data_IF_184703311473
#
_entry.id   IF_184703311473
#
_cell.length_a   1.000
_cell.length_b   1.000
_cell.length_c   1.000
_cell.angle_alpha   90.00
_cell.angle_beta   90.00
_cell.angle_gamma   90.00
#
_symmetry.space_group_name_H-M   'P 1'
#
loop_
_entity.id
_entity.type
_entity.pdbx_description
1 polymer ?
#
# COMPACT_ATOMS: atom_id res chain seq x y z
N UNK A 1 -4.51 2.30 -6.27
CA UNK A 1 -3.76 3.25 -7.56
C UNK A 1 -2.58 2.62 -7.78
N UNK A 2 -3.03 1.76 -9.43
CA UNK A 2 -1.62 1.01 -10.24
C UNK A 2 -1.82 1.53 -11.35
N UNK A 3 -2.73 1.67 -11.98
CA UNK A 3 -3.19 1.77 -13.74
C UNK A 3 -2.41 2.68 -14.49
N UNK A 4 -1.74 3.72 -14.00
CA UNK A 4 -0.62 4.61 -14.81
C UNK A 4 0.93 4.60 -13.98
N UNK A 5 1.33 5.02 -14.97
CA UNK A 5 2.91 5.80 -15.15
C UNK A 5 2.96 6.93 -15.31
N UNK A 6 4.02 7.76 -14.79
CA UNK A 6 4.61 9.44 -15.48
C UNK A 6 5.99 9.53 -15.31
N UNK A 7 6.04 10.26 -16.58
CA UNK A 7 7.38 10.10 -16.56
C UNK A 7 8.30 11.24 -15.58
N UNK A 8 9.47 11.04 -14.92
CA UNK A 8 9.79 12.15 -14.12
C UNK A 8 10.12 13.64 -14.48
N UNK A 9 10.45 13.85 -15.58
CA UNK A 9 10.66 15.04 -16.16
C UNK A 9 9.36 15.78 -16.12
N UNK A 10 8.26 15.29 -16.02
CA UNK A 10 6.91 15.97 -16.02
C UNK A 10 6.80 16.66 -14.57
N UNK A 11 6.91 15.53 -13.53
CA UNK A 11 6.88 15.56 -12.33
C UNK A 11 7.87 16.86 -11.51
N UNK A 12 9.42 16.95 -12.31
CA UNK A 12 10.20 17.67 -11.71
C UNK A 12 9.74 19.03 -12.04
N UNK A 13 9.22 19.22 -13.74
CA UNK A 13 9.34 20.27 -14.25
C UNK A 13 8.08 21.68 -13.64
N UNK A 14 7.05 20.29 -12.60
CA UNK A 14 5.69 21.40 -12.36
C UNK A 14 5.69 21.32 -10.94
N UNK A 15 6.07 22.54 -10.65
CA UNK A 15 6.05 23.35 -8.88
C UNK A 15 4.81 23.36 -8.32
N UNK A 16 3.67 22.58 -8.91
CA UNK A 16 2.18 23.08 -8.58
C UNK A 16 1.49 21.13 -8.17
N UNK A 17 2.39 20.66 -8.40
CA UNK A 17 1.97 18.69 -8.06
C UNK A 17 1.62 18.52 -6.75
N UNK A 18 0.48 18.05 -6.70
CA UNK A 18 -0.30 18.57 -5.61
C UNK A 18 -1.29 16.47 -5.73
N UNK A 19 -1.20 16.26 -4.52
CA UNK A 19 -1.47 14.46 -4.21
C UNK A 19 -2.63 15.22 -2.97
N UNK A 20 -4.00 15.77 -3.60
CA UNK A 20 -5.20 15.90 -2.43
C UNK A 20 -5.82 14.40 -2.14
N UNK A 21 -6.15 14.70 -0.63
CA UNK A 21 -6.76 13.80 -0.35
C UNK A 21 -7.79 13.95 -0.40
N UNK A 22 -8.54 13.75 -1.46
CA UNK A 22 -9.95 13.34 -1.80
C UNK A 22 -9.91 12.08 -1.96
N UNK A 23 -11.14 11.23 -1.33
CA UNK A 23 -11.76 10.24 -1.62
C UNK A 23 -12.38 9.90 -2.83
N UNK A 24 -11.44 8.76 -4.22
CA UNK A 24 -12.18 9.23 -5.12
C UNK A 24 -11.83 9.79 -6.53
N UNK A 25 -11.46 11.15 -6.00
CA UNK A 25 -10.33 11.66 -6.62
C UNK A 25 -9.34 12.24 -6.99
N UNK A 26 -8.30 11.51 -5.94
CA UNK A 26 -6.56 11.80 -6.03
C UNK A 26 -6.27 11.35 -7.37
N UNK A 27 -6.85 10.26 -7.74
CA UNK A 27 -6.56 10.24 -8.88
C UNK A 27 -6.01 11.20 -9.93
N UNK A 28 -7.88 11.66 -10.33
CA UNK A 28 -7.63 12.92 -11.09
C UNK A 28 -7.39 14.12 -10.77
N UNK A 29 -7.71 14.21 -9.79
CA UNK A 29 -6.73 15.54 -9.11
C UNK A 29 -4.82 16.02 -9.26
N UNK A 30 -4.79 14.50 -9.09
CA UNK A 30 -3.12 14.44 -9.85
C UNK A 30 -2.83 14.56 -11.31
N UNK A 31 -3.83 13.98 -11.83
CA UNK A 31 -3.31 14.08 -13.52
C UNK A 31 -3.95 15.45 -13.87
N UNK A 32 -4.93 15.91 -13.59
CA UNK A 32 -5.45 17.77 -13.84
C UNK A 32 -3.68 18.93 -13.23
N UNK A 33 -3.57 18.42 -12.34
CA UNK A 33 -2.46 18.80 -10.91
C UNK A 33 -1.03 18.66 -12.34
N UNK A 34 -1.16 17.96 -12.92
CA UNK A 34 -0.22 17.70 -13.87
C UNK A 34 -0.04 18.17 -15.44
N UNK A 35 -1.36 18.60 -15.89
CA UNK A 35 -2.12 19.52 -17.17
C UNK A 35 -1.90 18.37 -18.31
N UNK A 36 -2.53 17.16 -17.88
CA UNK A 36 -2.23 15.98 -18.24
C UNK A 36 -3.56 15.69 -19.10
N UNK A 37 -4.14 15.97 -20.49
CA UNK A 37 -5.71 15.71 -20.92
C UNK A 37 -5.86 13.99 -21.12
N UNK A 38 -7.14 14.10 -21.34
CA UNK A 38 -7.37 12.15 -21.63
C UNK A 38 -6.57 12.24 -22.78
N UNK A 39 -6.39 12.67 -23.78
CA UNK A 39 -5.95 13.02 -25.44
C UNK A 39 -4.50 12.78 -25.14
N UNK A 40 -3.55 13.01 -24.32
CA UNK A 40 -2.09 13.11 -23.83
C UNK A 40 -1.71 11.72 -23.33
N UNK A 41 -2.96 10.70 -22.82
CA UNK A 41 -2.68 9.31 -22.60
C UNK A 41 -2.16 8.35 -23.16
N UNK A 42 -0.69 7.55 -23.11
CA UNK A 42 -0.56 6.74 -24.19
C UNK A 42 -0.80 5.48 -23.57
N UNK A 43 -1.98 4.98 -24.28
CA UNK A 43 -2.65 3.43 -24.23
C UNK A 43 -1.30 2.59 -24.15
N UNK A 44 -0.70 2.24 -22.92
CA UNK A 44 -0.14 0.71 -23.00
C UNK A 44 -1.44 -0.50 -23.40
N UNK A 45 -0.12 -1.89 -23.05
CA UNK A 45 -0.54 -3.25 -22.75
C UNK A 45 -1.87 -3.80 -23.84
N UNK A 46 -1.46 -3.02 -25.32
CA UNK A 46 -2.00 -3.38 -26.28
C UNK A 46 -3.28 -2.88 -26.43
N UNK A 47 -3.34 -1.77 -26.59
CA UNK A 47 -4.26 -0.35 -26.11
C UNK A 47 -5.71 -1.32 -25.22
N UNK A 48 -4.79 -0.98 -24.03
CA UNK A 48 -5.69 -1.22 -22.78
C UNK A 48 -6.78 -2.78 -22.79
N UNK A 49 -6.09 -3.78 -23.98
CA UNK A 49 -7.02 -5.26 -24.15
C UNK A 49 -6.38 -6.15 -23.32
N UNK A 50 -5.31 -6.32 -22.88
CA UNK A 50 -4.59 -6.87 -22.15
C UNK A 50 -4.30 -6.34 -19.93
N UNK A 51 -4.64 -7.35 -19.70
CA UNK A 51 -4.60 -7.04 -17.68
C UNK A 51 -3.19 -7.58 -17.38
N UNK A 52 -2.35 -6.81 -17.30
CA UNK A 52 -0.64 -7.00 -16.93
C UNK A 52 -1.05 -6.54 -14.97
N UNK A 53 -1.94 -5.88 -14.03
CA UNK A 53 -1.75 -5.57 -13.09
C UNK A 53 -3.17 -6.02 -12.28
N UNK A 54 -2.91 -6.22 -11.05
CA UNK A 54 -3.91 -6.74 -10.41
C UNK A 54 -4.15 -6.28 -9.00
N UNK A 55 -4.99 -5.81 -8.22
CA UNK A 55 -5.54 -4.96 -7.50
C UNK A 55 -5.85 -5.56 -5.98
N UNK A 56 -4.90 -6.31 -5.54
CA UNK A 56 -5.10 -7.42 -4.21
C UNK A 56 -4.68 -6.85 -3.06
N UNK A 57 -5.98 -7.25 -1.84
CA UNK A 57 -5.79 -7.10 -0.51
C UNK A 57 -5.14 -8.40 0.19
N UNK A 58 -4.61 -7.94 1.13
CA UNK A 58 -4.84 -9.09 2.24
C UNK A 58 -5.25 -8.66 3.16
N UNK A 59 -5.68 -9.99 3.76
CA UNK A 59 -6.63 -10.28 4.97
C UNK A 59 -6.19 -10.09 6.31
N UNK A 60 -6.40 -9.50 7.11
CA UNK A 60 -5.99 -8.93 8.26
C UNK A 60 -5.73 -10.62 9.02
N UNK A 61 -4.60 -10.92 9.44
CA UNK A 61 -3.76 -12.06 9.93
C UNK A 61 -4.59 -12.51 11.19
N UNK A 62 -5.31 -13.50 11.22
CA UNK A 62 -5.99 -13.92 12.60
C UNK A 62 -4.82 -14.53 13.04
N UNK A 63 -4.23 -13.34 14.61
CA UNK A 63 -3.66 -13.87 15.50
C UNK A 63 -4.19 -14.63 16.16
N UNK A 64 -3.58 -15.62 16.82
CA UNK A 64 -4.51 -16.38 18.14
C UNK A 64 -4.87 -15.41 19.23
N UNK A 65 -5.63 -14.80 19.75
CA UNK A 65 -5.99 -14.44 21.10
C UNK A 65 -5.14 -14.54 21.68
N UNK A 66 -4.12 -13.06 22.17
CA UNK A 66 -3.19 -13.46 23.32
C UNK A 66 -3.38 -14.07 24.33
N UNK A 67 -4.20 -14.32 24.73
CA UNK A 67 -5.12 -15.25 26.27
C UNK A 67 -4.77 -16.59 25.73
N UNK A 68 -5.67 -16.79 24.60
CA UNK A 68 -4.75 -18.60 23.77
C UNK A 68 -3.43 -18.83 23.58
N UNK A 69 -2.67 -17.73 23.51
CA UNK A 69 -0.93 -18.16 23.62
C UNK A 69 -0.69 -18.17 24.41
N UNK A 70 -0.78 -17.30 25.66
CA UNK A 70 -0.13 -17.68 27.15
C UNK A 70 -0.62 -18.89 27.79
N UNK A 71 -1.65 -19.68 27.63
CA UNK A 71 -2.72 -21.30 27.70
C UNK A 71 -1.83 -22.24 27.38
N UNK A 72 -0.82 -21.56 25.85
CA UNK A 72 -0.30 -22.69 25.09
C UNK A 72 1.25 -22.54 25.93
N UNK A 73 1.62 -21.19 25.79
CA UNK A 73 2.82 -20.50 26.89
C UNK A 73 2.86 -21.45 27.76
N UNK A 74 2.31 -21.05 28.80
CA UNK A 74 2.58 -21.73 30.23
C UNK A 74 2.37 -23.75 30.43
N UNK A 75 2.46 -24.65 28.88
CA UNK A 75 2.14 -25.58 29.06
C UNK A 75 3.53 -25.83 27.98
N UNK A 76 4.16 -24.84 27.35
CA UNK A 76 5.55 -25.59 27.05
C UNK A 76 6.47 -24.60 27.89
N UNK A 77 7.31 -25.20 29.02
CA UNK A 77 7.85 -24.99 29.90
C UNK A 77 9.50 -24.48 28.99
N UNK A 78 9.58 -23.59 28.51
CA UNK A 78 10.28 -22.70 27.03
C UNK A 78 11.04 -21.69 28.40
N UNK A 79 11.57 -21.05 27.65
CA UNK A 79 13.16 -20.31 28.44
C UNK A 79 12.39 -18.64 28.01
N UNK A 80 11.24 -18.53 27.38
CA UNK A 80 10.57 -17.24 27.20
C UNK A 80 10.19 -16.25 28.43
N UNK A 81 9.92 -17.16 29.07
CA UNK A 81 8.93 -16.21 30.72
C UNK A 81 10.34 -16.00 30.96
N UNK A 82 11.92 -16.53 30.98
CA UNK A 82 12.57 -15.75 32.16
C UNK A 82 13.53 -14.54 31.18
N UNK A 83 12.94 -14.97 29.68
CA UNK A 83 13.27 -13.72 28.43
C UNK A 83 12.51 -12.43 28.84
N UNK A 84 11.15 -12.42 29.11
CA UNK A 84 10.69 -11.57 29.51
C UNK A 84 10.67 -10.95 30.13
N UNK A 85 10.73 -11.87 31.75
CA UNK A 85 11.20 -11.13 33.14
C UNK A 85 12.49 -9.83 33.03
N UNK A 86 13.46 -10.84 32.24
CA UNK A 86 14.40 -9.77 31.83
C UNK A 86 14.75 -8.39 31.25
N UNK A 87 13.40 -8.16 29.88
CA UNK A 87 13.29 -7.23 29.08
C UNK A 87 12.69 -6.25 29.72
N UNK A 88 11.66 -6.39 30.93
CA UNK A 88 10.91 -5.46 31.95
C UNK A 88 11.58 -5.28 33.21
N UNK A 89 12.63 -5.68 33.28
CA UNK A 89 13.51 -5.26 34.25
C UNK A 89 14.56 -4.25 33.85
#
# INVERSE_FOLDING_TARGET
>A
MAGFAVNLRLVLNNTHLKMPHAEGRQETEFLDSLGISIEDLEALCDNATKVLVWHTQSRPAVFPRYSMVNKTFRRLKTNLDALLDYMNS
#
